data_IF_101976198417
#
_entry.id   IF_101976198417
#
_cell.length_a   1.000
_cell.length_b   1.000
_cell.length_c   1.000
_cell.angle_alpha   90.00
_cell.angle_beta   90.00
_cell.angle_gamma   90.00
#
_symmetry.space_group_name_H-M   'P 1'
#
loop_
_entity.id
_entity.type
_entity.pdbx_description
1 polymer ?
#
# COMPACT_ATOMS: atom_id res chain seq x y z
N UNK A 1 -18.29 -85.52 0.89
CA UNK A 1 -17.23 -84.73 1.85
C UNK A 1 -16.25 -84.70 0.94
N UNK A 2 -15.67 -85.02 -0.27
CA UNK A 2 -14.76 -84.20 -1.31
C UNK A 2 -15.02 -83.76 -1.84
N UNK A 3 -16.48 -83.45 -2.12
CA UNK A 3 -17.42 -82.02 -3.01
C UNK A 3 -17.30 -81.21 -1.83
N UNK A 4 -17.42 -81.07 -0.33
CA UNK A 4 -17.17 -80.24 0.51
C UNK A 4 -16.09 -79.62 0.95
N UNK A 5 -15.13 -80.39 0.33
CA UNK A 5 -13.67 -80.10 0.85
C UNK A 5 -13.00 -79.38 -0.57
N UNK A 6 -13.67 -79.44 -1.93
CA UNK A 6 -13.54 -78.70 -3.19
C UNK A 6 -13.72 -77.09 -2.59
N UNK A 7 -15.12 -77.27 -2.32
CA UNK A 7 -15.97 -76.07 -2.42
C UNK A 7 -15.14 -74.84 -1.21
N UNK A 8 -15.09 -75.66 -0.01
CA UNK A 8 -14.42 -75.25 0.64
C UNK A 8 -12.88 -74.75 0.21
N UNK A 9 -12.46 -75.07 -0.57
CA UNK A 9 -10.77 -75.22 -0.78
C UNK A 9 -11.52 -73.87 -1.90
N UNK A 10 -12.33 -73.85 -2.97
CA UNK A 10 -12.42 -72.72 -3.64
C UNK A 10 -13.22 -71.39 -3.03
N UNK A 11 -13.35 -71.33 -2.23
CA UNK A 11 -13.74 -70.04 -1.12
C UNK A 11 -12.88 -69.69 0.02
N UNK A 12 -11.86 -70.12 0.18
CA UNK A 12 -10.03 -70.01 0.86
C UNK A 12 -9.42 -68.94 -0.59
N UNK A 13 -9.19 -70.13 -1.60
CA UNK A 13 -8.66 -69.30 -2.49
C UNK A 13 -9.21 -67.86 -3.20
N UNK A 14 -10.94 -67.83 -3.31
CA UNK A 14 -11.66 -66.66 -3.68
C UNK A 14 -11.29 -65.38 -2.07
N UNK A 15 -11.06 -65.84 -0.85
CA UNK A 15 -11.27 -64.87 0.10
C UNK A 15 -9.48 -64.39 0.42
N UNK A 16 -8.56 -64.89 -0.12
CA UNK A 16 -6.90 -64.95 -0.77
C UNK A 16 -7.29 -64.03 -1.89
N UNK A 17 -7.93 -64.51 -2.97
CA UNK A 17 -7.86 -63.13 -4.00
C UNK A 17 -8.31 -61.69 -3.60
N UNK A 18 -9.62 -61.91 -2.94
CA UNK A 18 -10.03 -60.20 -2.09
C UNK A 18 -8.89 -59.91 -1.39
N UNK A 19 -8.79 -60.73 -0.80
CA UNK A 19 -7.56 -60.22 0.26
C UNK A 19 -6.16 -59.75 -0.02
N UNK A 20 -5.64 -60.16 -1.31
CA UNK A 20 -4.85 -59.77 -2.05
C UNK A 20 -4.76 -58.06 -2.76
N UNK A 21 -5.73 -58.06 -3.57
CA UNK A 21 -6.73 -57.19 -3.79
C UNK A 21 -6.89 -56.00 -3.32
N UNK A 22 -7.36 -55.94 -1.95
CA UNK A 22 -7.74 -55.37 -1.21
C UNK A 22 -6.38 -54.44 -0.75
N UNK A 23 -4.93 -55.66 -0.76
CA UNK A 23 -3.95 -54.86 0.05
C UNK A 23 -3.53 -54.21 -1.10
N UNK A 24 -3.42 -54.22 -2.73
CA UNK A 24 -2.84 -53.91 -3.39
C UNK A 24 -4.00 -52.55 -3.42
N UNK A 25 -4.83 -52.28 -3.21
CA UNK A 25 -5.83 -51.16 -3.65
C UNK A 25 -5.13 -50.29 -2.22
N UNK A 26 -4.81 -50.80 -1.17
CA UNK A 26 -4.12 -50.19 0.27
C UNK A 26 -3.04 -49.60 -0.11
N UNK A 27 -1.85 -50.21 -0.66
CA UNK A 27 -0.95 -49.56 -1.16
C UNK A 27 -0.94 -48.63 -2.25
N UNK A 28 -1.76 -48.54 -3.01
CA UNK A 28 -1.83 -47.38 -3.93
C UNK A 28 -2.54 -46.42 -3.00
N UNK A 29 -3.42 -46.29 -1.99
CA UNK A 29 -4.08 -45.14 -1.18
C UNK A 29 -2.76 -44.78 -0.30
N UNK A 30 -2.21 -45.31 0.12
CA UNK A 30 -1.24 -45.22 0.87
C UNK A 30 -0.16 -44.37 0.35
N UNK A 31 0.33 -44.63 -1.17
CA UNK A 31 0.93 -44.32 -2.27
C UNK A 31 0.42 -42.77 -2.62
N UNK A 32 -0.24 -42.45 -2.86
CA UNK A 32 -1.35 -41.30 -3.29
C UNK A 32 -1.32 -40.34 -1.49
N UNK A 33 -1.64 -40.74 -0.26
CA UNK A 33 -1.70 -40.07 0.69
C UNK A 33 -0.02 -39.79 1.26
N UNK A 34 0.77 -40.59 0.78
CA UNK A 34 2.14 -40.00 0.67
C UNK A 34 2.55 -38.48 -0.65
N UNK A 35 2.24 -38.60 -1.76
CA UNK A 35 2.06 -37.91 -2.10
C UNK A 35 1.35 -36.61 -2.14
N UNK A 36 0.52 -36.61 -1.88
CA UNK A 36 0.07 -35.30 -0.83
C UNK A 36 0.51 -34.92 0.47
N UNK A 37 1.10 -35.41 0.97
CA UNK A 37 2.26 -35.22 2.12
C UNK A 37 3.27 -34.17 1.98
N UNK A 38 3.92 -34.82 0.23
CA UNK A 38 4.92 -34.42 -0.04
C UNK A 38 4.15 -32.82 -0.18
N UNK A 39 3.51 -32.72 -1.34
CA UNK A 39 3.06 -31.46 -1.99
C UNK A 39 2.21 -30.25 -1.03
N UNK A 40 1.77 -31.25 0.10
CA UNK A 40 1.51 -30.01 1.58
C UNK A 40 2.73 -29.52 2.47
N UNK A 41 3.81 -30.64 2.05
CA UNK A 41 4.68 -30.28 2.83
C UNK A 41 5.18 -28.97 2.14
N UNK A 42 5.64 -28.74 0.62
CA UNK A 42 5.99 -27.70 -0.38
C UNK A 42 4.93 -26.66 -0.26
N UNK A 43 3.55 -26.37 -0.31
CA UNK A 43 2.91 -25.60 0.00
C UNK A 43 2.92 -24.71 1.34
N UNK A 44 3.37 -25.56 2.34
CA UNK A 44 4.34 -24.99 3.88
C UNK A 44 5.15 -24.41 3.46
N UNK A 45 6.16 -24.58 2.45
CA UNK A 45 7.62 -23.60 2.41
C UNK A 45 7.19 -22.75 1.44
N UNK A 46 6.13 -22.88 0.89
CA UNK A 46 5.67 -21.72 0.03
C UNK A 46 5.17 -20.41 1.07
N UNK A 47 4.20 -20.95 1.68
CA UNK A 47 3.52 -20.04 2.47
C UNK A 47 4.60 -19.65 3.75
N UNK A 48 5.53 -19.76 4.28
CA UNK A 48 6.56 -19.71 5.12
C UNK A 48 7.44 -18.48 4.19
N UNK A 49 7.38 -18.83 2.65
CA UNK A 49 8.28 -17.70 2.24
C UNK A 49 7.32 -16.23 2.13
N UNK A 50 6.52 -16.34 1.71
CA UNK A 50 4.85 -15.63 1.46
C UNK A 50 4.94 -14.60 2.69
N UNK A 51 4.74 -15.20 3.70
CA UNK A 51 4.69 -14.70 5.30
C UNK A 51 6.34 -13.52 5.29
N UNK A 52 7.16 -14.64 5.17
CA UNK A 52 8.44 -13.13 5.24
C UNK A 52 8.26 -12.12 3.96
N UNK A 53 7.84 -12.54 3.18
CA UNK A 53 7.65 -12.04 2.18
C UNK A 53 6.87 -10.06 2.56
N UNK A 54 5.60 -10.53 2.98
CA UNK A 54 4.66 -9.40 3.41
C UNK A 54 5.06 -8.25 4.78
N UNK A 55 6.27 -9.30 5.76
CA UNK A 55 6.72 -8.88 6.63
C UNK A 55 7.77 -7.59 6.41
N UNK A 56 8.70 -7.99 5.18
CA UNK A 56 9.42 -7.39 4.86
C UNK A 56 8.63 -5.58 3.95
N UNK A 57 7.31 -6.42 3.41
CA UNK A 57 6.32 -5.18 2.63
C UNK A 57 6.02 -4.19 3.71
N UNK A 58 5.46 -4.81 5.34
CA UNK A 58 5.20 -4.44 6.34
C UNK A 58 5.90 -2.81 6.75
N UNK A 59 7.25 -3.31 7.12
CA UNK A 59 8.66 -3.03 7.62
C UNK A 59 8.82 -1.49 5.96
N UNK A 60 8.20 -1.87 5.05
CA UNK A 60 8.80 -0.77 4.40
C UNK A 60 7.49 0.51 4.00
N UNK A 61 6.37 -0.55 4.27
CA UNK A 61 5.42 0.27 4.35
C UNK A 61 5.29 1.47 5.50
N UNK A 62 6.17 0.63 6.64
CA UNK A 62 5.95 1.66 8.06
C UNK A 62 7.04 2.67 7.91
N UNK A 63 7.99 2.28 7.10
CA UNK A 63 8.94 3.36 6.91
C UNK A 63 8.46 4.78 5.71
N UNK A 64 7.83 4.22 4.97
CA UNK A 64 6.97 5.43 4.12
C UNK A 64 6.22 5.99 4.92
N UNK A 65 5.44 5.47 5.88
CA UNK A 65 4.64 6.43 6.26
C UNK A 65 4.97 7.34 7.14
N UNK A 66 6.21 7.25 7.98
CA UNK A 66 6.88 8.02 8.55
C UNK A 66 7.20 8.95 7.80
N UNK A 67 8.15 8.90 6.44
CA UNK A 67 8.25 9.86 5.95
C UNK A 67 7.28 10.20 5.36
N UNK A 68 6.11 10.43 4.70
CA UNK A 68 4.68 11.03 4.94
C UNK A 68 4.36 12.08 5.96
N UNK A 69 4.95 11.70 7.29
CA UNK A 69 4.47 12.58 8.37
C UNK A 69 5.62 13.53 8.31
N UNK A 70 6.72 12.71 7.68
CA UNK A 70 7.93 14.15 7.91
C UNK A 70 7.75 14.45 7.06
N UNK A 71 6.98 15.05 5.89
CA UNK A 71 6.54 15.84 4.36
C UNK A 71 5.81 16.27 4.88
N UNK A 72 4.56 15.89 5.90
CA UNK A 72 3.25 17.00 5.50
C UNK A 72 3.83 17.57 6.80
N UNK A 73 4.42 17.73 7.79
CA UNK A 73 5.20 18.71 8.71
C UNK A 73 5.84 19.33 7.90
N UNK A 74 6.70 19.16 6.90
CA UNK A 74 7.64 20.42 6.52
C UNK A 74 6.53 21.23 5.48
N UNK A 75 5.66 20.92 4.97
CA UNK A 75 4.34 21.40 4.09
C UNK A 75 3.96 22.35 4.88
N UNK A 76 3.37 22.02 6.02
CA UNK A 76 2.63 22.47 7.20
C UNK A 76 3.81 24.20 7.71
N UNK A 77 5.04 23.76 7.60
CA UNK A 77 6.03 24.75 8.10
C UNK A 77 5.54 25.76 6.60
N UNK A 78 5.97 25.56 5.55
CA UNK A 78 6.00 26.13 4.11
C UNK A 78 4.71 26.85 4.34
N UNK A 79 3.51 25.95 4.36
CA UNK A 79 2.28 26.48 4.13
C UNK A 79 1.85 27.86 4.98
N UNK A 80 2.77 27.99 6.43
CA UNK A 80 2.87 28.63 7.79
C UNK A 80 3.95 30.23 6.79
N UNK A 81 4.89 29.57 6.23
CA UNK A 81 5.87 30.93 5.70
C UNK A 81 4.99 31.39 4.69
N UNK A 82 4.05 30.70 4.02
CA UNK A 82 3.37 31.49 2.29
C UNK A 82 2.61 32.31 3.49
N UNK A 83 1.92 31.90 3.96
CA UNK A 83 0.94 32.97 4.94
C UNK A 83 1.46 34.27 5.23
N UNK A 84 2.37 33.91 6.07
CA UNK A 84 3.26 35.40 6.39
C UNK A 84 3.50 36.21 4.91
N UNK A 85 4.23 35.46 4.06
CA UNK A 85 4.49 36.59 2.87
C UNK A 85 3.44 37.39 2.02
N UNK A 86 2.17 36.28 2.16
CA UNK A 86 1.25 36.96 1.90
C UNK A 86 0.50 38.19 2.72
N UNK A 87 0.69 37.58 3.65
CA UNK A 87 0.16 39.46 4.64
C UNK A 87 1.19 40.24 4.49
N UNK A 88 2.42 40.09 4.49
CA UNK A 88 3.38 41.19 3.88
C UNK A 88 3.48 41.92 2.48
N UNK A 89 2.77 40.65 1.22
CA UNK A 89 2.54 41.27 0.04
C UNK A 89 1.15 42.28 0.40
N UNK A 90 0.28 41.88 1.31
CA UNK A 90 -1.07 42.91 1.51
C UNK A 90 -0.79 43.84 2.02
N UNK A 91 0.11 43.89 2.81
CA UNK A 91 0.75 45.52 3.60
C UNK A 91 1.44 46.24 2.82
N UNK A 92 2.26 46.02 2.00
CA UNK A 92 3.01 46.54 1.03
C UNK A 92 1.99 47.08 0.12
N UNK A 93 1.09 46.19 -0.41
CA UNK A 93 -0.09 46.46 -1.39
C UNK A 93 -0.51 47.85 -0.69
N UNK A 94 -1.11 47.93 0.49
CA UNK A 94 -1.40 49.06 1.08
C UNK A 94 -0.76 50.63 1.08
N UNK A 95 0.47 50.26 1.58
CA UNK A 95 1.68 51.08 1.43
C UNK A 95 2.04 51.66 -0.50
N UNK A 96 1.61 50.65 -1.20
CA UNK A 96 1.95 51.73 -2.20
C UNK A 96 0.32 52.28 -2.50
N UNK A 97 -0.47 51.77 -2.25
CA UNK A 97 -1.75 52.90 -2.28
C UNK A 97 -1.66 53.98 -1.77
N UNK A 98 -1.33 54.35 -0.65
CA UNK A 98 -0.91 55.29 -0.02
C UNK A 98 0.16 56.73 -0.63
N UNK A 99 1.18 55.53 -0.75
CA UNK A 99 2.07 56.38 -1.61
C UNK A 99 1.83 56.76 -3.08
N UNK A 100 0.88 55.87 -3.63
CA UNK A 100 0.73 57.00 -5.24
C UNK A 100 -0.18 57.86 -4.81
N UNK A 101 -1.30 57.66 -3.51
CA UNK A 101 -2.19 59.14 -3.24
C UNK A 101 -1.72 59.92 -3.11
N UNK A 102 -0.47 60.49 -1.89
CA UNK A 102 0.57 61.07 -1.72
C UNK A 102 1.21 61.82 -3.12
N UNK A 103 1.46 61.28 -4.17
CA UNK A 103 2.36 61.65 -5.42
C UNK A 103 1.25 62.39 -6.04
N UNK A 104 0.07 61.55 -6.41
CA UNK A 104 -1.26 62.77 -6.99
C UNK A 104 -1.34 63.66 -6.26
N UNK A 105 -1.26 63.91 -4.89
CA UNK A 105 -2.08 65.15 -4.34
C UNK A 105 -0.66 66.21 -4.46
N UNK A 106 0.51 65.98 -4.18
CA UNK A 106 1.70 67.01 -4.85
C UNK A 106 1.63 66.73 -6.29
N UNK A 107 1.27 66.36 -7.20
CA UNK A 107 0.97 66.69 -8.87
C UNK A 107 0.28 67.72 -8.65
N UNK A 108 -0.90 67.62 -8.05
CA UNK A 108 -2.29 68.44 -8.22
C UNK A 108 -1.90 69.36 -7.53
N UNK A 109 -0.99 69.66 -6.30
CA UNK A 109 -0.80 71.13 -5.76
C UNK A 109 0.34 71.55 -6.78
N UNK A 110 1.55 70.97 -7.21
CA UNK A 110 2.55 71.80 -8.03
C UNK A 110 1.30 72.30 -9.19
N UNK A 111 0.53 71.88 -10.05
CA UNK A 111 -0.23 72.21 -11.29
C UNK A 111 -1.13 73.14 -10.79
N UNK A 112 -1.70 73.57 -9.56
CA UNK A 112 -2.13 74.56 -9.01
C UNK A 112 -1.00 76.21 -8.99
N UNK A 113 -0.23 75.58 -7.80
CA UNK A 113 0.97 76.38 -7.91
C UNK A 113 1.69 77.24 -9.58
N UNK A 114 1.42 75.97 -10.31
CA UNK A 114 2.02 76.54 -11.78
C UNK A 114 0.96 77.40 -12.05
N UNK A 115 -0.38 77.26 -12.41
CA UNK A 115 -1.45 77.74 -12.76
C UNK A 115 -1.43 79.40 -12.11
N UNK A 116 -1.34 79.64 -10.73
CA UNK A 116 -1.34 80.48 -10.21
C UNK A 116 -0.23 81.55 -10.89
N UNK A 117 0.74 81.38 -11.06
CA UNK A 117 1.82 81.41 -11.73
C UNK A 117 1.88 82.30 -12.72
N UNK A 118 0.82 81.52 -13.84
CA UNK A 118 0.94 81.92 -15.10
C UNK A 118 0.20 82.92 -15.38
N UNK A 119 -0.93 83.09 -14.09
CA UNK A 119 -1.78 83.93 -14.21
C UNK A 119 -1.58 85.94 -13.29
N UNK A 120 -0.13 85.64 -12.99
CA UNK A 120 0.31 86.51 -12.18
C UNK A 120 1.76 87.78 -13.65
#
# INVERSE_FOLDING_TARGET
IIYELNANAEDVVESVRISVNAADTQSDNINSASQTFEQLNSNMSALVEHVEEVNKQITGLSASNNRIVENISQLSAVTQEVTVNAEQVHNLSEQNLEYAEQVKQAVEHIRSTSEKMNMA
#
